data_IF_624791285217
#
_entry.id   IF_624791285217
#
_cell.length_a   1.000
_cell.length_b   1.000
_cell.length_c   1.000
_cell.angle_alpha   90.00
_cell.angle_beta   90.00
_cell.angle_gamma   90.00
#
_symmetry.space_group_name_H-M   'P 1'
#
loop_
_entity.id
_entity.type
_entity.pdbx_description
1 polymer ?
#
# COMPACT_ATOMS: atom_id res chain seq x y z
N UNK A 1 -19.74 0.99 26.59
CA UNK A 1 -18.79 0.74 25.61
C UNK A 1 -18.87 0.69 24.15
N UNK A 2 -19.58 1.00 23.78
CA UNK A 2 -19.69 1.30 22.01
C UNK A 2 -19.50 2.69 21.68
N UNK A 3 -19.13 4.09 22.46
CA UNK A 3 -19.34 4.97 22.90
C UNK A 3 -18.53 6.00 22.02
N UNK A 4 -17.62 5.56 21.53
CA UNK A 4 -15.84 5.95 20.90
C UNK A 4 -16.12 5.01 19.66
N UNK A 5 -17.11 5.08 18.91
CA UNK A 5 -16.31 4.60 17.16
C UNK A 5 -15.86 5.61 16.95
N UNK A 6 -14.53 5.39 16.15
CA UNK A 6 -13.61 6.20 15.37
C UNK A 6 -14.85 6.79 14.26
N UNK A 7 -14.40 7.89 13.84
CA UNK A 7 -14.53 8.37 12.44
C UNK A 7 -15.06 7.74 11.49
N UNK A 8 -16.54 7.80 11.46
CA UNK A 8 -16.94 6.40 10.71
C UNK A 8 -15.83 6.87 9.31
N UNK A 9 -15.18 5.79 8.44
CA UNK A 9 -14.64 5.98 6.82
C UNK A 9 -15.31 6.81 6.11
N UNK A 10 -15.04 7.53 5.07
CA UNK A 10 -15.95 8.33 4.46
C UNK A 10 -16.30 6.92 2.94
N UNK A 11 -17.71 7.19 2.65
CA UNK A 11 -18.17 6.57 1.88
C UNK A 11 -19.13 6.99 0.98
N UNK A 12 -19.00 6.36 -0.64
CA UNK A 12 -19.58 6.88 -1.77
C UNK A 12 -20.36 5.83 -2.20
N UNK A 13 -21.68 5.83 -2.69
CA UNK A 13 -21.94 4.66 -3.32
C UNK A 13 -22.85 5.25 -4.53
N UNK A 14 -23.19 4.17 -5.47
CA UNK A 14 -23.67 4.66 -6.61
C UNK A 14 -24.28 3.37 -6.98
N UNK A 15 -26.00 3.38 -7.33
CA UNK A 15 -26.97 2.26 -7.89
C UNK A 15 -26.81 2.88 -9.48
N UNK A 16 -26.79 1.60 -10.16
CA UNK A 16 -26.46 2.02 -11.81
C UNK A 16 -27.08 0.57 -12.69
N UNK A 17 -27.85 0.32 -13.42
CA UNK A 17 -28.18 -0.91 -13.98
C UNK A 17 -28.15 -2.20 -13.65
N UNK A 18 -28.92 -2.14 -12.26
CA UNK A 18 -28.82 -3.11 -11.28
C UNK A 18 -27.89 -3.79 -10.41
N UNK A 19 -26.30 -2.59 -10.61
CA UNK A 19 -25.51 -2.39 -9.59
C UNK A 19 -25.03 -1.77 -8.73
N UNK A 20 -24.23 -2.56 -7.54
CA UNK A 20 -23.71 -1.08 -6.53
C UNK A 20 -22.72 -0.96 -6.83
N UNK A 21 -21.86 0.50 -6.59
CA UNK A 21 -20.59 0.41 -6.74
C UNK A 21 -20.36 1.77 -5.43
N UNK A 22 -19.39 1.05 -4.32
CA UNK A 22 -19.56 1.73 -3.37
C UNK A 22 -17.89 1.57 -2.98
N UNK A 23 -17.79 2.63 -2.53
CA UNK A 23 -16.22 2.97 -2.16
C UNK A 23 -16.05 3.64 -0.90
N UNK A 24 -15.34 2.90 -0.31
CA UNK A 24 -14.59 3.11 1.42
C UNK A 24 -13.64 4.10 1.16
N UNK A 25 -13.27 5.05 2.08
CA UNK A 25 -12.14 5.85 1.81
C UNK A 25 -11.76 5.86 3.77
N UNK A 26 -10.26 5.32 3.75
CA UNK A 26 -10.06 6.00 5.06
C UNK A 26 -8.24 6.62 5.11
N UNK A 27 -7.73 6.74 6.20
CA UNK A 27 -6.89 7.26 6.45
C UNK A 27 -5.57 5.82 6.61
N UNK A 28 -4.29 5.21 6.14
CA UNK A 28 -4.09 4.31 6.17
C UNK A 28 -3.30 3.82 7.58
N UNK A 29 -2.59 5.28 8.51
CA UNK A 29 -2.65 5.25 9.90
C UNK A 29 -3.33 6.01 10.36
N UNK A 30 -3.67 5.28 11.74
CA UNK A 30 -4.53 6.30 12.54
C UNK A 30 -3.86 6.49 13.95
N UNK A 31 -4.20 7.66 14.55
CA UNK A 31 -3.90 7.79 16.18
C UNK A 31 -4.16 6.93 16.98
N UNK A 32 -5.17 6.18 16.95
CA UNK A 32 -5.27 4.90 17.96
C UNK A 32 -5.11 3.68 17.53
N UNK A 33 -3.50 3.08 17.53
CA UNK A 33 -2.98 2.36 17.49
C UNK A 33 -3.36 0.93 18.26
N UNK A 34 -4.07 1.28 19.15
CA UNK A 34 -4.26 0.49 19.58
C UNK A 34 -5.87 -0.51 19.65
N UNK A 35 -6.54 -0.10 18.96
CA UNK A 35 -8.17 -0.29 18.63
C UNK A 35 -8.14 -0.25 17.84
N UNK A 36 -7.25 0.47 16.52
CA UNK A 36 -7.93 0.04 15.16
C UNK A 36 -6.38 -0.28 14.42
N UNK A 37 -7.15 -0.94 13.21
CA UNK A 37 -6.34 -1.61 12.45
C UNK A 37 -5.09 -0.29 11.20
N UNK A 38 -4.02 -0.63 11.09
CA UNK A 38 -2.82 0.07 11.06
C UNK A 38 -2.59 -0.71 9.39
N UNK A 39 -2.80 0.22 8.12
CA UNK A 39 -2.51 -0.12 7.06
C UNK A 39 -1.58 0.18 5.97
N UNK A 40 -0.81 -1.30 6.88
CA UNK A 40 0.93 -0.81 6.41
C UNK A 40 1.09 -1.62 4.98
N UNK A 41 2.50 -0.73 4.34
CA UNK A 41 2.81 -1.61 3.09
C UNK A 41 3.82 -2.59 3.49
N UNK A 42 3.72 -3.26 2.41
CA UNK A 42 4.55 -4.74 2.45
C UNK A 42 3.64 -6.08 3.37
N UNK A 43 2.60 -5.46 4.26
CA UNK A 43 2.23 -6.84 5.04
C UNK A 43 0.53 -7.24 4.20
N UNK A 44 0.25 -8.24 4.42
CA UNK A 44 -1.01 -9.21 3.81
C UNK A 44 -2.03 -8.60 4.62
N UNK A 45 -2.98 -8.22 4.60
CA UNK A 45 -4.21 -7.93 5.09
C UNK A 45 -5.54 -8.44 5.05
N UNK A 46 -5.79 -9.27 5.96
CA UNK A 46 -7.14 -10.12 5.51
C UNK A 46 -8.17 -9.49 5.73
N UNK A 47 -9.10 -9.49 4.72
CA UNK A 47 -10.42 -8.80 4.41
C UNK A 47 -11.37 -9.89 4.26
N UNK A 48 -12.78 -9.80 4.32
CA UNK A 48 -13.46 -10.24 4.03
C UNK A 48 -15.08 -9.25 3.94
N UNK A 49 -15.99 -9.23 3.02
CA UNK A 49 -17.00 -8.74 3.02
C UNK A 49 -18.54 -9.38 2.60
N UNK A 50 -19.42 -8.69 3.53
CA UNK A 50 -20.79 -8.99 3.72
C UNK A 50 -21.79 -8.35 3.15
N UNK A 51 -22.66 -8.82 2.52
CA UNK A 51 -23.34 -7.94 1.69
C UNK A 51 -24.59 -8.45 1.93
N UNK A 52 -26.07 -7.21 2.42
CA UNK A 52 -26.98 -7.91 2.52
C UNK A 52 -28.07 -7.11 1.26
N UNK A 53 -28.95 -7.80 0.96
CA UNK A 53 -30.05 -7.75 -0.11
C UNK A 53 -31.47 -7.00 1.06
N UNK A 54 -31.65 -6.04 0.84
CA UNK A 54 -32.47 -5.22 1.78
C UNK A 54 -33.65 -5.72 0.77
N UNK A 55 -34.09 -5.95 -0.61
CA UNK A 55 -35.37 -6.15 -1.58
C UNK A 55 -35.24 -7.64 -1.35
N UNK A 56 -34.68 -8.68 -0.94
CA UNK A 56 -35.06 -10.19 -0.45
C UNK A 56 -34.99 -10.12 0.98
N UNK A 57 -34.92 -9.26 1.62
CA UNK A 57 -35.56 -9.22 3.39
C UNK A 57 -34.03 -9.87 4.32
N UNK A 58 -32.86 -9.66 3.69
CA UNK A 58 -31.73 -9.63 4.37
C UNK A 58 -31.55 -8.94 5.09
N UNK A 59 -31.33 -8.97 6.64
CA UNK A 59 -30.81 -8.22 7.44
C UNK A 59 -30.54 -9.18 9.18
N UNK A 60 -29.49 -8.41 9.65
CA UNK A 60 -28.75 -9.04 10.82
C UNK A 60 -27.83 -10.03 10.21
N UNK A 61 -28.37 -11.48 10.92
CA UNK A 61 -27.23 -12.43 10.49
C UNK A 61 -27.46 -13.77 8.82
N UNK A 62 -28.74 -13.01 8.27
CA UNK A 62 -29.07 -13.68 6.80
C UNK A 62 -28.20 -12.40 6.12
N UNK A 63 -27.18 -12.70 5.37
CA UNK A 63 -26.83 -12.00 4.52
C UNK A 63 -25.80 -12.70 3.84
N UNK A 64 -25.49 -12.61 2.53
CA UNK A 64 -23.99 -13.00 1.77
C UNK A 64 -22.72 -12.49 2.28
N UNK A 65 -21.73 -14.06 2.29
CA UNK A 65 -20.23 -13.20 3.42
C UNK A 65 -19.31 -14.25 2.00
N UNK A 66 -18.31 -13.70 1.64
CA UNK A 66 -17.36 -13.36 0.77
C UNK A 66 -16.23 -14.36 1.44
N UNK A 67 -15.45 -15.16 0.85
CA UNK A 67 -14.13 -15.59 0.98
C UNK A 67 -13.59 -14.71 1.81
N UNK A 68 -12.16 -15.07 2.00
CA UNK A 68 -11.03 -14.39 2.71
C UNK A 68 -10.42 -13.97 1.74
N UNK A 69 -9.95 -12.74 1.77
CA UNK A 69 -8.88 -12.26 0.32
C UNK A 69 -7.77 -11.36 1.30
N UNK A 70 -6.42 -11.50 0.94
CA UNK A 70 -5.43 -10.45 1.30
C UNK A 70 -5.70 -9.08 0.72
N UNK A 71 -5.24 -8.57 1.44
CA UNK A 71 -4.78 -6.93 0.95
C UNK A 71 -3.98 -6.51 0.62
N UNK A 72 -2.83 -6.56 0.21
CA UNK A 72 -1.68 -6.29 -0.38
C UNK A 72 -1.37 -4.24 -0.62
N UNK A 73 -0.86 -3.95 0.12
CA UNK A 73 -0.37 -2.32 -0.04
C UNK A 73 0.67 -2.36 -0.49
N UNK A 74 1.35 -1.92 -2.07
CA UNK A 74 2.79 -2.19 -2.61
C UNK A 74 3.61 -1.31 -2.04
N UNK A 75 5.08 -1.25 -1.80
CA UNK A 75 5.91 -0.79 -1.18
C UNK A 75 6.43 -0.02 -1.93
N UNK A 76 6.84 1.21 -1.88
CA UNK A 76 7.26 2.22 -2.77
C UNK A 76 8.54 1.81 -2.78
N UNK A 77 9.51 1.85 -4.11
CA UNK A 77 10.82 1.15 -4.33
C UNK A 77 11.92 2.14 -3.51
N UNK A 78 12.46 2.08 -2.71
CA UNK A 78 13.40 3.21 -2.30
C UNK A 78 14.21 3.57 -3.26
N UNK A 79 14.38 5.07 -3.57
CA UNK A 79 14.95 5.49 -4.49
C UNK A 79 16.78 5.49 -4.24
N UNK A 80 17.18 5.25 -3.57
CA UNK A 80 18.61 4.05 -3.13
C UNK A 80 18.52 3.15 -4.31
N UNK A 81 17.77 2.32 -4.28
CA UNK A 81 18.00 0.58 -5.41
C UNK A 81 18.01 1.01 -6.77
N UNK A 82 17.86 2.86 -7.05
CA UNK A 82 18.38 3.19 -8.52
C UNK A 82 19.32 4.08 -8.92
N UNK A 83 19.78 4.45 -7.16
CA UNK A 83 20.82 5.86 -7.31
C UNK A 83 22.46 4.62 -7.06
N UNK A 84 22.25 4.06 -6.37
CA UNK A 84 23.48 3.02 -6.01
C UNK A 84 24.16 2.61 -7.02
N UNK A 85 23.40 1.90 -8.13
CA UNK A 85 24.31 1.58 -9.39
C UNK A 85 25.35 2.43 -10.41
N UNK A 86 24.07 3.68 -10.22
CA UNK A 86 24.92 4.82 -10.67
C UNK A 86 25.95 5.44 -10.29
N UNK A 87 26.35 5.45 -8.85
CA UNK A 87 26.95 5.58 -8.15
C UNK A 87 28.45 5.43 -8.33
N UNK A 88 28.24 3.87 -8.30
CA UNK A 88 29.08 2.58 -8.15
C UNK A 88 29.89 2.66 -9.53
N UNK A 89 29.03 3.22 -10.93
CA UNK A 89 29.25 2.90 -11.62
C UNK A 89 30.64 4.10 -12.11
N UNK A 90 30.32 5.66 -11.62
CA UNK A 90 30.59 6.68 -11.72
C UNK A 90 32.22 7.05 -11.00
N UNK A 91 32.05 6.19 -9.51
CA UNK A 91 33.27 5.92 -9.24
C UNK A 91 34.42 4.66 -9.89
N UNK A 92 33.62 3.96 -10.14
CA UNK A 92 34.50 2.80 -10.70
C UNK A 92 35.17 3.42 -11.98
N UNK A 93 34.50 3.87 -12.70
CA UNK A 93 35.02 4.64 -13.90
C UNK A 93 35.83 5.78 -13.31
N UNK A 94 35.43 6.65 -12.57
CA UNK A 94 36.58 7.62 -12.05
C UNK A 94 37.68 7.85 -11.52
N UNK A 95 38.02 6.23 -10.79
CA UNK A 95 38.91 5.60 -10.15
C UNK A 95 40.25 5.45 -11.50
N UNK A 96 39.55 4.52 -12.04
CA UNK A 96 40.13 4.18 -13.72
C UNK A 96 40.67 5.06 -13.98
N UNK A 97 39.98 6.45 -14.37
CA UNK A 97 40.79 7.25 -14.97
C UNK A 97 41.81 8.03 -14.14
N UNK A 98 41.66 8.12 -13.02
CA UNK A 98 43.10 8.31 -12.08
C UNK A 98 44.27 7.46 -12.03
N UNK A 99 43.54 6.76 -12.02
CA UNK A 99 45.00 5.32 -12.20
C UNK A 99 45.87 5.31 -13.70
N UNK A 100 44.99 5.45 -14.95
CA UNK A 100 45.48 5.48 -16.07
C UNK A 100 46.21 6.96 -16.30
N UNK A 101 45.81 7.95 -15.93
CA UNK A 101 46.61 9.59 -15.79
C UNK A 101 47.59 9.33 -15.16
N UNK A 102 47.46 8.99 -13.85
CA UNK A 102 48.89 8.73 -13.06
C UNK A 102 50.05 7.66 -13.63
N UNK A 103 49.72 6.31 -14.20
CA UNK A 103 50.42 5.75 -15.40
C UNK A 103 51.30 6.16 -16.43
N UNK A 104 50.17 6.97 -17.13
CA UNK A 104 51.12 7.90 -18.13
C UNK A 104 52.17 8.93 -17.31
N UNK A 105 51.71 10.00 -16.30
CA UNK A 105 51.99 10.76 -16.30
C UNK A 105 53.70 10.32 -15.25
N UNK A 106 54.10 8.99 -15.25
CA UNK A 106 55.13 8.16 -14.62
C UNK A 106 56.61 8.15 -15.77
N UNK A 107 55.72 7.60 -17.02
CA UNK A 107 56.29 7.19 -18.31
C UNK A 107 56.98 8.48 -18.84
N UNK A 108 55.99 9.67 -19.11
CA UNK A 108 56.62 10.60 -19.96
C UNK A 108 57.94 11.64 -18.43
#
# INVERSE_FOLDING_TARGET
MLDTLPAAPASGAVYDHGEWRVVFTRSLATPDTANELQFATGRAIPVAFFAWDGSSGEKGTRMAVSSWYFLALDQPTPSRVLVTPVVAMLLTLGLGIVVVRRAQRRQA
#
